data_IF_937877791531
#
_entry.id   IF_937877791531
#
_cell.length_a   1.000
_cell.length_b   1.000
_cell.length_c   1.000
_cell.angle_alpha   90.00
_cell.angle_beta   90.00
_cell.angle_gamma   90.00
#
_symmetry.space_group_name_H-M   'P 1'
#
loop_
_entity.id
_entity.type
_entity.pdbx_description
1 polymer ?
#
# COMPACT_ATOMS: atom_id res chain seq x y z
N UNK A 1 8.15 -22.45 -8.41
CA UNK A 1 9.11 -22.83 -8.20
C UNK A 1 10.40 -21.77 -8.10
N UNK A 2 10.68 -20.41 -9.12
CA UNK A 2 11.79 -19.81 -8.70
C UNK A 2 11.43 -18.49 -7.91
N UNK A 3 10.21 -18.08 -7.06
CA UNK A 3 9.37 -17.17 -6.13
C UNK A 3 9.95 -18.39 -4.84
N UNK A 4 9.35 -19.62 -5.06
CA UNK A 4 9.67 -19.87 -3.79
C UNK A 4 11.27 -20.82 -3.15
N UNK A 5 12.17 -20.60 -4.47
CA UNK A 5 13.56 -21.14 -3.71
C UNK A 5 13.74 -19.61 -3.33
N UNK A 6 13.70 -18.30 -4.14
CA UNK A 6 14.17 -17.12 -3.47
C UNK A 6 13.20 -16.45 -2.21
N UNK A 7 12.15 -17.18 -2.23
CA UNK A 7 11.78 -17.11 -0.62
C UNK A 7 12.18 -17.66 0.42
N UNK A 8 12.82 -19.06 0.43
CA UNK A 8 13.26 -19.70 1.30
C UNK A 8 15.08 -19.32 1.56
N UNK A 9 15.44 -19.25 0.66
CA UNK A 9 16.88 -18.54 0.71
C UNK A 9 16.70 -16.81 1.66
N UNK A 10 15.49 -16.40 1.62
CA UNK A 10 15.20 -15.13 2.27
C UNK A 10 14.77 -15.40 4.11
N UNK A 11 13.77 -16.92 3.89
CA UNK A 11 13.99 -17.12 5.14
C UNK A 11 15.20 -17.41 6.07
N UNK A 12 16.30 -18.30 5.06
CA UNK A 12 17.44 -18.96 5.73
C UNK A 12 18.12 -17.15 5.70
N UNK A 13 18.15 -16.26 5.54
CA UNK A 13 19.24 -15.39 5.10
C UNK A 13 18.44 -14.36 7.04
N UNK A 14 17.74 -14.32 7.66
CA UNK A 14 17.44 -13.78 8.81
C UNK A 14 18.34 -14.43 10.01
N UNK A 15 19.62 -13.51 10.04
CA UNK A 15 20.10 -14.12 11.39
C UNK A 15 19.60 -13.16 11.96
N UNK A 16 19.90 -14.70 13.63
CA UNK A 16 18.99 -13.91 14.71
C UNK A 16 19.56 -12.73 15.21
N UNK A 17 20.74 -12.69 14.86
CA UNK A 17 21.22 -10.80 15.41
C UNK A 17 20.29 -9.87 14.71
N UNK A 18 19.44 -10.07 13.81
CA UNK A 18 18.49 -8.49 12.63
C UNK A 18 17.27 -8.96 13.83
N UNK A 19 16.91 -9.74 14.60
CA UNK A 19 15.90 -9.68 15.67
C UNK A 19 15.74 -8.46 16.32
N UNK A 20 14.32 -8.08 16.70
CA UNK A 20 14.22 -7.33 17.46
C UNK A 20 14.98 -7.74 18.67
N UNK A 21 15.79 -6.92 19.55
CA UNK A 21 16.38 -7.04 20.53
C UNK A 21 15.62 -7.26 21.94
N UNK A 22 15.39 -8.45 22.53
CA UNK A 22 15.26 -8.56 23.66
C UNK A 22 14.76 -7.55 25.19
N UNK A 23 15.92 -6.62 24.94
CA UNK A 23 15.77 -5.99 25.74
C UNK A 23 14.42 -4.21 25.66
N UNK A 24 14.09 -4.92 24.37
CA UNK A 24 13.02 -3.64 24.05
C UNK A 24 11.60 -4.49 24.44
N UNK A 25 10.98 -5.16 24.99
CA UNK A 25 10.14 -6.04 25.01
C UNK A 25 9.21 -6.50 24.06
N UNK A 26 9.67 -6.17 23.09
CA UNK A 26 8.85 -6.08 21.57
C UNK A 26 7.59 -7.40 21.89
N UNK A 27 9.00 -8.75 21.90
CA UNK A 27 8.18 -9.55 21.52
C UNK A 27 7.41 -10.05 22.49
N UNK A 28 7.33 -9.51 23.67
CA UNK A 28 6.23 -9.87 24.90
C UNK A 28 4.95 -8.84 24.93
N UNK A 29 4.90 -8.08 23.70
CA UNK A 29 3.83 -7.50 23.70
C UNK A 29 2.36 -8.12 23.49
N UNK A 30 1.01 -7.53 23.75
CA UNK A 30 0.28 -8.32 23.63
C UNK A 30 -0.13 -8.66 21.55
N UNK A 31 0.16 -7.44 21.21
CA UNK A 31 0.39 -7.71 19.66
C UNK A 31 0.76 -8.95 19.14
N UNK A 32 2.22 -8.61 19.76
CA UNK A 32 2.78 -9.94 19.23
C UNK A 32 2.53 -11.18 19.50
N UNK A 33 1.60 -11.47 20.01
CA UNK A 33 1.18 -13.00 20.98
C UNK A 33 -0.22 -13.05 20.34
N UNK A 34 -0.69 -12.05 19.95
CA UNK A 34 -2.26 -12.00 18.87
C UNK A 34 -1.59 -12.89 17.31
N UNK A 35 -0.78 -12.20 17.06
CA UNK A 35 -0.15 -12.29 15.47
C UNK A 35 -0.07 -13.86 15.18
N UNK A 36 -0.80 -14.34 13.66
CA UNK A 36 -0.74 -15.55 13.45
C UNK A 36 1.02 -15.87 12.88
N UNK A 37 1.47 -16.96 12.74
CA UNK A 37 2.70 -16.91 12.66
C UNK A 37 2.92 -16.16 11.21
N UNK A 38 2.23 -16.29 9.71
CA UNK A 38 2.31 -15.85 9.04
C UNK A 38 2.10 -13.92 8.84
N UNK A 39 1.86 -13.85 10.24
CA UNK A 39 1.83 -11.89 10.19
C UNK A 39 2.92 -11.90 10.89
N UNK A 40 3.38 -12.66 12.23
CA UNK A 40 4.77 -12.60 12.40
C UNK A 40 5.57 -12.68 11.58
N UNK A 41 5.71 -13.51 10.77
CA UNK A 41 7.07 -13.33 9.62
C UNK A 41 6.97 -12.28 8.84
N UNK A 42 5.64 -11.52 8.27
CA UNK A 42 5.47 -10.51 7.77
C UNK A 42 5.78 -9.10 8.75
N UNK A 43 5.97 -9.82 9.49
CA UNK A 43 5.69 -8.12 10.70
C UNK A 43 8.02 -7.67 10.87
N UNK A 44 8.39 -9.15 10.53
CA UNK A 44 9.58 -9.12 10.97
C UNK A 44 10.14 -8.77 9.38
N UNK A 45 9.65 -9.04 8.14
CA UNK A 45 9.74 -8.81 7.40
C UNK A 45 9.94 -7.57 6.80
N UNK A 46 8.70 -6.83 7.21
CA UNK A 46 8.81 -5.43 6.72
C UNK A 46 9.33 -4.76 7.74
N UNK A 47 10.14 -4.58 8.82
CA UNK A 47 10.44 -3.88 9.72
C UNK A 47 12.27 -4.33 9.28
N UNK A 48 12.54 -5.69 8.83
CA UNK A 48 13.90 -5.38 7.98
C UNK A 48 14.07 -4.71 7.14
N UNK A 49 13.31 -4.58 6.19
CA UNK A 49 13.20 -3.75 5.04
C UNK A 49 12.97 -2.12 4.97
N UNK A 50 12.21 -1.80 6.13
CA UNK A 50 11.81 -0.70 6.71
C UNK A 50 13.46 -0.02 7.38
N UNK A 51 14.14 -0.92 8.12
CA UNK A 51 15.60 -0.33 8.11
C UNK A 51 16.41 -0.30 7.26
N UNK A 52 16.37 -1.73 6.33
CA UNK A 52 17.60 -1.44 5.07
C UNK A 52 17.16 -0.58 4.04
N UNK A 53 16.00 -0.19 3.25
CA UNK A 53 15.37 0.31 2.49
C UNK A 53 14.53 1.65 2.66
N UNK A 54 14.05 1.56 3.96
CA UNK A 54 13.58 2.77 4.40
C UNK A 54 12.45 3.00 4.14
N UNK A 55 11.44 1.77 3.54
CA UNK A 55 9.95 1.60 2.94
C UNK A 55 9.69 0.26 2.58
N UNK A 56 8.70 -0.30 2.96
CA UNK A 56 7.41 -0.85 2.80
C UNK A 56 6.59 -1.13 2.04
N UNK A 57 6.10 -2.00 0.86
CA UNK A 57 4.67 -1.78 0.66
C UNK A 57 3.99 -3.81 1.31
N UNK A 58 2.99 -3.20 2.29
CA UNK A 58 2.57 -4.98 2.72
C UNK A 58 0.97 -4.76 1.84
N UNK A 59 1.28 -5.95 0.99
CA UNK A 59 0.32 -5.60 0.12
C UNK A 59 -0.28 -7.32 -0.24
N UNK A 60 -0.26 -7.56 1.04
CA UNK A 60 -0.98 -8.93 1.44
C UNK A 60 -2.85 -9.02 0.88
N UNK A 61 -3.15 -9.69 0.35
CA UNK A 61 -4.55 -10.00 -0.10
C UNK A 61 -5.67 -9.37 1.54
N UNK A 62 -6.82 -8.90 0.93
CA UNK A 62 -8.01 -8.83 1.77
C UNK A 62 -8.17 -9.46 2.79
N UNK A 63 -8.14 -9.28 3.97
CA UNK A 63 -8.45 -10.14 5.44
C UNK A 63 -7.93 -10.89 5.47
N UNK A 64 -6.66 -10.66 5.22
CA UNK A 64 -4.86 -11.19 6.34
C UNK A 64 -4.21 -10.73 7.40
N UNK A 65 -5.33 -9.53 7.67
CA UNK A 65 -5.02 -8.78 8.75
C UNK A 65 -3.41 -7.78 8.61
N UNK A 66 -4.01 -7.13 7.62
CA UNK A 66 -2.53 -5.87 7.16
C UNK A 66 -2.32 -5.23 8.28
N UNK A 67 -3.64 -4.65 8.85
CA UNK A 67 -3.52 -3.98 10.38
C UNK A 67 -2.99 -3.87 10.91
N UNK A 68 -3.17 -5.44 11.84
CA UNK A 68 -2.76 -6.26 13.08
C UNK A 68 -0.91 -5.65 12.72
N UNK A 69 -0.77 -6.32 11.41
CA UNK A 69 0.62 -6.81 11.36
C UNK A 69 1.80 -5.24 10.89
N UNK A 70 0.58 -4.42 10.86
CA UNK A 70 1.39 -2.70 11.07
C UNK A 70 1.48 -2.60 12.70
N UNK A 71 0.31 -2.56 12.81
CA UNK A 71 0.26 -2.51 14.66
C UNK A 71 1.37 -3.14 15.07
N UNK A 72 1.99 -4.25 14.73
CA UNK A 72 2.98 -5.21 15.26
C UNK A 72 4.28 -4.13 15.33
N UNK A 73 4.02 -3.53 13.54
CA UNK A 73 5.65 -2.71 13.13
C UNK A 73 5.49 -1.15 14.11
N UNK A 74 4.30 -0.93 14.26
CA UNK A 74 4.35 0.31 15.00
C UNK A 74 4.57 0.13 16.62
N UNK A 75 4.22 -1.02 16.93
CA UNK A 75 5.09 -1.38 18.65
C UNK A 75 6.25 -1.28 18.98
N UNK A 76 6.97 -2.14 16.98
CA UNK A 76 8.72 -2.08 17.59
C UNK A 76 9.33 -1.04 17.50
N UNK A 77 8.56 0.25 16.90
CA UNK A 77 9.16 1.38 16.47
C UNK A 77 8.83 2.25 18.09
N UNK A 78 7.79 2.46 18.14
CA UNK A 78 7.40 2.40 19.96
C UNK A 78 8.63 2.66 20.98
N UNK A 79 8.53 0.81 20.71
CA UNK A 79 9.38 0.20 21.94
C UNK A 79 10.80 1.14 21.24
N UNK A 80 11.22 1.77 21.13
CA UNK A 80 12.50 1.89 20.57
C UNK A 80 12.09 3.81 20.87
N UNK A 81 10.93 4.80 21.56
CA UNK A 81 10.75 5.79 21.45
C UNK A 81 10.59 6.71 20.11
N UNK A 82 10.54 5.70 19.23
CA UNK A 82 10.08 6.63 17.52
C UNK A 82 9.01 6.77 17.46
N UNK A 83 8.65 8.12 16.94
CA UNK A 83 6.73 8.57 16.94
C UNK A 83 6.25 8.58 15.97
N UNK A 84 5.24 7.87 15.47
CA UNK A 84 4.39 6.96 14.57
C UNK A 84 3.42 8.41 14.23
N UNK A 85 3.06 7.90 12.75
CA UNK A 85 1.94 8.70 12.02
C UNK A 85 1.30 7.58 11.28
N UNK A 86 -0.01 7.78 11.90
CA UNK A 86 -0.84 6.95 10.85
C UNK A 86 -1.52 7.35 9.79
N UNK A 87 -1.70 7.53 8.41
CA UNK A 87 -2.47 8.34 7.39
C UNK A 87 -3.15 6.97 6.96
N UNK A 88 -4.63 7.59 7.38
CA UNK A 88 -5.91 6.37 6.25
C UNK A 88 -6.90 7.78 5.88
N UNK A 89 -8.13 6.95 4.81
CA UNK A 89 -8.96 7.00 4.67
C UNK A 89 -10.10 7.44 6.27
N UNK A 90 -10.99 8.32 5.70
CA UNK A 90 -11.59 9.04 7.03
C UNK A 90 -12.80 7.77 7.13
N UNK A 91 -12.98 6.83 6.43
CA UNK A 91 -14.11 5.37 6.86
C UNK A 91 -13.20 4.22 8.00
N UNK A 92 -11.92 4.57 7.58
CA UNK A 92 -11.20 3.86 8.41
C UNK A 92 -10.88 3.85 9.91
N UNK A 93 -11.07 5.27 10.33
CA UNK A 93 -10.37 6.14 11.23
C UNK A 93 -10.57 5.38 12.53
N UNK A 94 -12.07 4.13 12.97
CA UNK A 94 -12.19 3.78 13.80
C UNK A 94 -11.29 2.31 13.80
N UNK A 95 -11.32 2.00 12.79
CA UNK A 95 -10.34 0.37 12.98
C UNK A 95 -8.51 0.87 13.48
N UNK A 96 -8.37 2.16 13.13
CA UNK A 96 -7.21 2.37 14.29
C UNK A 96 -7.29 2.60 15.40
N UNK A 97 -8.40 3.85 15.51
CA UNK A 97 -8.23 4.74 16.67
C UNK A 97 -8.91 3.42 18.09
N UNK A 98 -9.26 2.81 17.55
CA UNK A 98 -9.70 1.81 18.58
C UNK A 98 -8.83 0.72 19.33
N UNK A 99 -7.63 0.77 18.57
CA UNK A 99 -6.57 0.13 19.61
C UNK A 99 -5.38 0.82 19.83
N UNK A 100 -5.42 2.27 19.86
CA UNK A 100 -4.78 3.11 20.92
C UNK A 100 -5.34 3.37 22.11
N UNK A 101 -7.23 3.27 21.97
CA UNK A 101 -7.63 3.62 23.39
C UNK A 101 -7.53 2.41 24.22
N UNK A 102 -7.60 3.03 25.55
CA UNK A 102 -8.11 2.42 26.96
C UNK A 102 -9.30 1.81 27.39
N UNK A 103 -10.14 1.15 26.48
CA UNK A 103 -10.87 0.65 26.39
C UNK A 103 -11.23 -0.64 26.91
N UNK A 104 -12.60 -0.98 27.30
CA UNK A 104 -12.08 -2.59 27.93
C UNK A 104 -12.06 -3.83 26.37
N UNK A 105 -12.88 -2.95 25.31
CA UNK A 105 -13.25 -3.69 24.49
C UNK A 105 -11.60 -3.94 23.55
N UNK A 106 -10.86 -2.78 23.91
CA UNK A 106 -9.44 -2.64 23.43
C UNK A 106 -8.29 -4.36 23.62
N UNK A 107 -8.32 -5.63 22.53
CA UNK A 107 -7.20 -6.33 23.00
C UNK A 107 -6.18 -6.42 23.07
N UNK A 108 -5.43 -5.09 22.59
CA UNK A 108 -3.94 -4.37 22.46
C UNK A 108 -3.95 -3.23 23.71
N UNK A 109 -5.29 -2.96 24.67
CA UNK A 109 -4.74 -1.82 25.89
C UNK A 109 -3.31 -1.94 26.51
N UNK A 110 -2.88 -3.17 26.62
CA UNK A 110 -1.84 -3.13 27.85
C UNK A 110 -0.71 -2.85 27.05
N UNK A 111 -0.38 -2.85 25.51
CA UNK A 111 0.69 -2.24 24.74
C UNK A 111 0.90 -1.07 24.43
N UNK A 112 -0.08 0.00 25.55
CA UNK A 112 -0.40 1.56 25.16
C UNK A 112 0.43 1.92 24.32
N UNK A 113 -0.37 1.39 23.49
CA UNK A 113 -0.53 1.95 21.48
C UNK A 113 -0.42 3.74 21.42
N UNK A 114 1.03 4.17 21.45
CA UNK A 114 0.62 5.49 21.09
C UNK A 114 1.30 6.50 19.53
N UNK A 115 0.61 6.59 18.47
CA UNK A 115 0.30 7.07 17.59
C UNK A 115 -0.22 7.92 17.40
N UNK A 116 -0.15 8.83 16.28
CA UNK A 116 -1.11 10.14 15.93
C UNK A 116 -1.66 9.38 14.56
N UNK A 117 -2.90 9.84 14.62
CA UNK A 117 -3.79 9.12 13.74
C UNK A 117 -4.46 10.64 12.55
N UNK A 118 -4.02 10.58 11.24
CA UNK A 118 -4.95 12.19 10.69
C UNK A 118 -5.24 11.15 8.75
N UNK A 119 -6.14 12.21 8.65
CA UNK A 119 -6.88 11.43 7.45
C UNK A 119 -6.25 11.91 5.95
N UNK A 120 -6.18 11.26 4.89
CA UNK A 120 -4.82 11.79 4.00
C UNK A 120 -5.45 13.21 3.32
N UNK A 121 -6.75 13.51 3.42
CA UNK A 121 -6.98 14.62 3.35
C UNK A 121 -6.61 15.97 4.34
N UNK A 122 -6.30 15.91 5.70
CA UNK A 122 -5.59 16.56 6.25
C UNK A 122 -4.23 17.23 5.29
N UNK A 123 -3.21 16.12 4.65
CA UNK A 123 -2.28 16.69 4.19
C UNK A 123 -2.55 17.90 3.12
N UNK A 124 -4.05 18.17 3.09
CA UNK A 124 -3.96 19.23 1.96
C UNK A 124 -4.72 20.70 2.50
N UNK A 125 -4.64 20.32 4.20
CA UNK A 125 -5.12 21.45 4.94
C UNK A 125 -3.89 22.05 5.61
N UNK A 126 -4.07 23.27 5.79
CA UNK A 126 -3.01 24.06 6.41
C UNK A 126 -3.25 24.44 7.98
N UNK A 127 -4.70 24.50 8.16
CA UNK A 127 -5.12 25.22 9.39
C UNK A 127 -6.83 24.13 10.25
N UNK A 128 -7.10 24.41 11.23
CA UNK A 128 -7.83 23.65 11.59
C UNK A 128 -7.79 22.38 12.62
N UNK A 129 -8.36 21.59 13.47
CA UNK A 129 -8.45 20.59 14.00
C UNK A 129 -8.46 19.31 12.99
N UNK A 130 -7.67 18.29 13.07
CA UNK A 130 -8.22 17.10 12.83
C UNK A 130 -7.75 15.91 14.18
N UNK A 131 -8.90 15.17 14.55
CA UNK A 131 -9.30 14.08 15.49
C UNK A 131 -8.70 15.26 16.67
N UNK A 132 -7.40 14.93 17.25
CA UNK A 132 -7.12 15.51 18.64
C UNK A 132 -5.53 16.43 18.08
N UNK A 133 -5.43 16.20 16.98
CA UNK A 133 -4.74 17.30 16.27
C UNK A 133 -5.29 18.73 15.88
N UNK A 134 -3.88 19.81 16.30
CA UNK A 134 -4.19 21.04 15.42
C UNK A 134 -3.08 20.87 14.77
N UNK A 135 -3.46 21.03 13.34
CA UNK A 135 -2.43 20.73 11.87
C UNK A 135 -1.51 22.30 11.81
N UNK A 136 -1.95 23.44 12.48
CA UNK A 136 -0.75 24.31 12.45
C UNK A 136 0.54 24.13 13.57
N UNK A 137 0.04 23.10 14.73
CA UNK A 137 1.18 23.03 15.40
C UNK A 137 1.60 21.37 15.54
N UNK A 138 0.95 20.55 14.13
CA UNK A 138 2.21 19.36 13.92
C UNK A 138 3.04 19.47 13.39
N UNK A 139 4.43 19.51 14.13
CA UNK A 139 5.48 19.15 13.90
C UNK A 139 5.79 17.61 12.46
N UNK A 140 5.48 18.05 11.28
CA UNK A 140 5.56 17.42 10.19
C UNK A 140 6.66 16.25 10.03
N UNK A 141 7.36 17.05 10.37
CA UNK A 141 9.19 16.55 10.36
C UNK A 141 9.43 15.48 11.12
N UNK A 142 8.87 15.31 12.67
CA UNK A 142 9.64 15.16 13.33
C UNK A 142 8.64 13.20 13.44
N UNK A 143 7.77 13.06 12.80
CA UNK A 143 7.67 11.44 12.71
C UNK A 143 8.76 10.09 12.46
N UNK A 144 9.28 9.56 12.81
CA UNK A 144 10.17 8.26 12.75
C UNK A 144 9.41 7.55 11.26
N UNK A 145 8.09 7.04 11.86
CA UNK A 145 7.97 6.04 10.94
C UNK A 145 6.43 6.72 10.42
N UNK A 146 5.61 6.82 9.32
CA UNK A 146 4.65 6.85 8.26
C UNK A 146 4.01 5.45 8.05
N UNK A 147 2.67 5.36 8.47
CA UNK A 147 2.20 4.23 7.91
C UNK A 147 0.99 4.52 7.05
N UNK A 148 0.74 4.68 5.90
CA UNK A 148 -0.28 5.09 5.05
C UNK A 148 -0.96 3.68 4.85
N UNK A 149 -2.26 3.86 5.15
CA UNK A 149 -3.22 2.88 5.24
C UNK A 149 -3.92 3.06 3.46
N UNK A 150 -4.29 2.18 2.77
CA UNK A 150 -4.71 2.37 1.24
C UNK A 150 -3.85 3.04 0.69
N UNK A 151 -2.40 2.63 0.31
CA UNK A 151 -1.24 3.97 0.09
C UNK A 151 -1.64 4.04 -1.55
N UNK A 152 -2.40 3.20 -2.48
CA UNK A 152 -3.12 3.50 -3.75
C UNK A 152 -3.22 4.68 -3.90
N UNK A 153 -3.94 5.21 -3.01
CA UNK A 153 -4.48 6.60 -2.91
C UNK A 153 -3.60 7.86 -3.44
N UNK A 154 -2.05 7.65 -3.25
CA UNK A 154 -0.87 8.30 -3.58
C UNK A 154 0.01 7.57 -4.73
N UNK A 155 -0.74 6.79 -5.10
CA UNK A 155 -0.16 6.07 -6.98
C UNK A 155 0.13 6.95 -7.75
N UNK A 156 -0.82 8.15 -7.95
CA UNK A 156 -0.38 8.95 -9.03
C UNK A 156 0.90 10.11 -9.18
N UNK A 157 1.50 10.14 -8.09
CA UNK A 157 2.44 10.70 -7.78
C UNK A 157 2.70 12.09 -7.42
N UNK A 158 3.82 13.17 -7.98
CA UNK A 158 3.49 14.58 -7.69
C UNK A 158 3.12 15.06 -8.81
N UNK A 159 2.05 16.03 -8.89
CA UNK A 159 1.65 16.73 -9.67
C UNK A 159 1.26 18.32 -9.08
N UNK A 160 2.11 19.13 -9.34
CA UNK A 160 1.38 21.12 -9.49
C UNK A 160 0.63 21.27 -10.28
N UNK A 161 -0.32 21.29 -10.15
CA UNK A 161 -1.88 22.09 -10.67
C UNK A 161 -1.61 23.80 -10.12
N UNK A 162 -1.95 24.69 -11.11
CA UNK A 162 -2.31 25.81 -10.86
C UNK A 162 -3.35 26.05 -10.56
N UNK A 163 -3.82 27.44 -9.45
CA UNK A 163 -5.06 27.95 -9.46
C UNK A 163 -5.91 28.76 -10.74
N UNK A 164 -7.23 28.75 -10.46
CA UNK A 164 -7.87 29.01 -12.21
C UNK A 164 -7.12 29.84 -12.88
N UNK A 165 -6.63 30.85 -12.17
CA UNK A 165 -5.80 32.03 -12.54
C UNK A 165 -4.08 32.02 -13.24
N UNK A 166 -3.68 30.73 -12.86
CA UNK A 166 -2.54 29.82 -12.93
C UNK A 166 -1.10 31.14 -12.21
N UNK A 167 -1.60 31.59 -11.03
CA UNK A 167 -0.74 32.10 -10.79
C UNK A 167 0.17 31.68 -9.37
N UNK A 168 -1.11 30.37 -8.87
CA UNK A 168 -0.12 30.17 -7.51
C UNK A 168 0.03 28.27 -7.31
N UNK A 169 0.97 27.61 -7.85
CA UNK A 169 1.52 26.29 -7.75
C UNK A 169 0.56 25.48 -6.74
N UNK A 170 -0.71 25.00 -6.78
CA UNK A 170 -0.90 24.05 -5.68
C UNK A 170 -0.39 22.18 -5.83
N UNK A 171 0.27 22.48 -4.90
CA UNK A 171 0.78 20.73 -4.51
C UNK A 171 -0.74 20.31 -4.07
N UNK A 172 -0.13 18.91 -4.63
CA UNK A 172 -1.05 17.50 -4.40
C UNK A 172 -0.73 16.81 -3.38
N UNK A 173 -1.91 15.80 -2.43
CA UNK A 173 -1.58 15.48 -1.17
C UNK A 173 -0.36 14.47 -1.39
N UNK A 174 0.56 13.93 -2.54
CA UNK A 174 1.59 13.20 -2.76
C UNK A 174 2.80 14.23 -2.61
N UNK A 175 2.63 15.27 -2.96
CA UNK A 175 3.84 16.03 -3.09
C UNK A 175 3.68 16.58 -1.25
N UNK A 176 2.16 17.22 -0.52
CA UNK A 176 2.29 17.64 0.77
C UNK A 176 3.05 16.49 1.42
N UNK A 177 2.92 15.48 1.30
CA UNK A 177 3.51 14.27 2.37
C UNK A 177 4.91 14.07 1.60
N UNK A 178 5.16 13.98 0.70
CA UNK A 178 6.97 14.11 0.31
C UNK A 178 7.38 15.19 0.91
N UNK A 179 6.86 16.54 1.39
CA UNK A 179 7.75 17.86 1.41
C UNK A 179 7.22 18.08 2.83
N UNK A 180 6.06 17.95 3.20
CA UNK A 180 6.17 18.28 4.67
C UNK A 180 6.84 17.34 5.61
N UNK A 181 6.49 15.90 5.45
CA UNK A 181 6.73 15.03 6.24
C UNK A 181 8.07 14.28 5.71
N UNK A 182 8.15 13.86 4.86
CA UNK A 182 9.40 12.84 4.44
C UNK A 182 10.58 13.30 4.00
N UNK A 183 10.64 14.70 3.63
CA UNK A 183 11.76 15.33 3.23
C UNK A 183 12.90 16.35 4.34
N UNK A 184 11.08 16.82 5.17
CA UNK A 184 11.39 17.64 5.88
C UNK A 184 12.19 17.91 7.29
N UNK A 185 12.62 16.84 7.59
CA UNK A 185 12.98 17.05 9.33
C UNK A 185 13.58 15.25 9.69
N UNK A 186 13.66 14.65 10.17
CA UNK A 186 14.13 13.33 10.61
C UNK A 186 14.20 12.50 9.41
N UNK A 187 14.81 11.47 9.43
CA UNK A 187 14.12 10.35 8.22
C UNK A 187 13.61 9.57 8.50
N UNK A 188 12.81 9.96 7.71
CA UNK A 188 11.06 9.11 8.01
C UNK A 188 10.98 8.01 7.33
N UNK A 189 10.82 6.45 7.58
CA UNK A 189 10.61 5.32 7.39
C UNK A 189 8.81 5.11 6.83
N UNK A 190 8.64 4.53 5.89
CA UNK A 190 7.57 4.64 5.68
C UNK A 190 6.65 3.24 4.77
N UNK A 191 5.98 2.78 5.71
CA UNK A 191 4.68 1.62 5.69
C UNK A 191 4.15 2.03 4.83
N UNK A 192 3.82 1.25 4.07
CA UNK A 192 2.73 1.16 2.85
C UNK A 192 1.52 0.41 2.57
N UNK A 193 0.50 0.35 3.06
CA UNK A 193 -0.27 -1.31 3.22
C UNK A 193 -1.58 -0.64 1.90
N UNK A 194 -1.25 -1.80 0.92
CA UNK A 194 -2.33 -1.83 -0.19
C UNK A 194 -2.61 -3.07 -0.53
N UNK A 195 -3.88 -3.49 -0.63
CA UNK A 195 -4.28 -4.80 -1.26
C UNK A 195 -3.99 -5.05 -3.06
N UNK A 196 -3.86 -3.84 -3.60
CA UNK A 196 -3.74 -3.29 -4.74
C UNK A 196 -2.57 -2.25 -4.91
N UNK A 197 -1.26 -2.35 -4.92
CA UNK A 197 -0.42 -1.33 -4.92
C UNK A 197 -0.53 -1.10 -6.85
N UNK A 198 -0.49 -1.70 -7.43
CA UNK A 198 -0.86 -1.72 -8.91
C UNK A 198 -1.98 -1.66 -9.48
N UNK A 199 -2.46 -0.65 -10.21
CA UNK A 199 -3.34 -1.12 -10.79
C UNK A 199 -3.53 -1.04 -12.17
N UNK A 200 -3.09 0.24 -13.21
CA UNK A 200 -2.95 0.30 -14.76
C UNK A 200 -1.41 0.28 -14.96
N UNK A 201 -0.84 0.48 -14.52
CA UNK A 201 0.86 0.88 -14.86
C UNK A 201 1.68 0.61 -13.74
N UNK A 202 3.25 0.69 -14.25
CA UNK A 202 3.78 0.14 -12.90
C UNK A 202 4.52 1.00 -12.50
N UNK A 203 4.36 2.38 -13.55
CA UNK A 203 4.41 3.53 -12.59
C UNK A 203 3.45 4.26 -11.45
N UNK A 204 2.39 3.52 -10.86
CA UNK A 204 1.78 3.72 -9.85
C UNK A 204 2.57 3.06 -8.70
N UNK A 205 2.90 1.97 -8.99
CA UNK A 205 4.21 1.37 -8.03
C UNK A 205 5.37 2.05 -7.26
N UNK A 206 6.32 2.66 -8.73
CA UNK A 206 6.89 3.43 -8.76
C UNK A 206 6.48 4.98 -8.01
N UNK A 207 5.80 5.16 -8.08
CA UNK A 207 5.02 6.72 -7.58
C UNK A 207 5.18 6.37 -5.88
N UNK A 208 4.67 5.08 -5.73
CA UNK A 208 4.72 4.78 -3.91
C UNK A 208 5.89 4.79 -3.09
N UNK A 209 7.11 3.77 -4.60
CA UNK A 209 8.06 3.86 -3.71
C UNK A 209 9.17 5.18 -3.53
N UNK A 210 8.46 6.29 -4.35
CA UNK A 210 9.45 6.95 -4.51
C UNK A 210 9.73 7.85 -2.94
N UNK A 211 7.54 7.42 -2.22
CA UNK A 211 8.44 7.75 -1.03
C UNK A 211 8.87 7.65 0.20
N UNK A 212 9.78 6.05 -0.04
CA UNK A 212 10.30 5.66 0.46
C UNK A 212 11.91 5.90 0.29
N UNK A 213 12.18 6.49 -0.73
CA UNK A 213 13.91 7.20 -0.92
C UNK A 213 13.59 8.57 -1.38
N UNK A 214 12.26 9.29 -1.16
CA UNK A 214 12.39 10.88 -0.92
C UNK A 214 12.62 11.13 -2.36
N UNK A 215 12.48 10.32 -3.32
CA UNK A 215 12.38 10.63 -5.02
C UNK A 215 13.75 10.83 -5.46
N UNK A 216 15.11 10.61 -4.18
CA UNK A 216 16.51 10.39 -4.63
C UNK A 216 17.13 8.98 -4.90
N UNK A 217 16.59 8.66 -6.59
CA UNK A 217 16.66 7.33 -6.82
C UNK A 217 18.31 6.72 -6.71
N UNK A 218 19.40 7.80 -6.91
CA UNK A 218 20.78 7.38 -6.64
C UNK A 218 21.43 6.61 -5.13
N UNK A 219 21.14 6.87 -4.53
CA UNK A 219 21.18 6.80 -2.94
C UNK A 219 20.50 5.39 -3.06
N UNK A 220 19.14 5.30 -3.33
CA UNK A 220 18.48 3.78 -3.26
C UNK A 220 18.86 2.93 -4.46
N UNK A 221 19.63 3.52 -4.96
CA UNK A 221 19.91 2.25 -6.05
C UNK A 221 21.19 1.50 -5.66
N UNK A 222 22.06 1.90 -4.69
CA UNK A 222 23.25 1.59 -4.29
C UNK A 222 22.96 0.38 -2.83
N UNK A 223 21.16 0.75 -2.27
CA UNK A 223 20.94 -0.34 -1.53
C UNK A 223 20.52 -1.89 -2.40
N UNK A 224 19.77 -1.47 -3.29
CA UNK A 224 19.27 -2.37 -4.31
C UNK A 224 19.77 -3.90 -4.40
N UNK A 225 19.67 -4.86 -4.05
CA UNK A 225 20.31 -6.05 -5.52
C UNK A 225 19.69 -5.98 -6.16
N UNK A 226 20.13 -5.50 -6.84
CA UNK A 226 19.64 -5.53 -8.38
C UNK A 226 21.14 -4.58 -9.70
N UNK A 227 21.00 -4.85 -10.73
CA UNK A 227 22.39 -4.38 -11.87
C UNK A 227 21.62 -3.37 -12.34
N UNK A 228 20.15 -2.63 -12.30
CA UNK A 228 20.40 -1.40 -12.78
C UNK A 228 19.57 -0.68 -11.86
N UNK A 229 19.63 0.79 -11.98
CA UNK A 229 18.68 1.63 -10.90
C UNK A 229 17.37 1.35 -11.21
N UNK A 230 16.61 2.04 -9.99
CA UNK A 230 15.01 1.88 -9.89
C UNK A 230 14.23 2.53 -11.33
N UNK A 231 14.93 3.03 -11.79
CA UNK A 231 13.99 4.30 -13.12
C UNK A 231 14.13 2.99 -14.52
N UNK A 232 15.71 2.69 -14.94
CA UNK A 232 15.70 1.53 -15.95
C UNK A 232 14.74 0.53 -15.87
N UNK A 233 14.90 0.10 -14.42
CA UNK A 233 13.86 -1.21 -14.21
C UNK A 233 12.56 -0.87 -14.26
N UNK A 234 11.79 0.11 -13.89
CA UNK A 234 10.29 0.28 -13.99
C UNK A 234 10.01 1.29 -15.71
N UNK A 235 10.93 1.84 -16.28
CA UNK A 235 11.09 1.98 -17.41
C UNK A 235 10.84 0.71 -18.51
N UNK A 236 11.66 -0.31 -18.55
CA UNK A 236 11.55 -1.96 -19.23
C UNK A 236 9.88 -2.12 -18.37
N UNK A 237 9.86 -2.37 -17.54
CA UNK A 237 8.81 -2.85 -17.58
C UNK A 237 7.73 -2.10 -17.84
N UNK A 238 7.61 -0.86 -17.70
CA UNK A 238 6.24 -0.49 -18.40
C UNK A 238 6.32 -0.38 -19.85
N UNK A 239 7.76 -0.38 -20.50
CA UNK A 239 7.82 -1.05 -22.25
C UNK A 239 7.19 -2.40 -22.50
N UNK A 240 7.79 -3.52 -21.78
CA UNK A 240 7.53 -4.98 -21.43
C UNK A 240 5.80 -4.92 -21.51
N UNK A 241 4.91 -4.18 -20.63
CA UNK A 241 3.69 -4.28 -20.47
C UNK A 241 2.55 -3.48 -21.49
N UNK A 242 3.50 -2.44 -22.01
CA UNK A 242 2.56 -1.84 -23.29
C UNK A 242 2.86 -2.97 -24.69
N UNK A 243 4.05 -3.77 -24.60
CA UNK A 243 3.64 -5.01 -25.90
C UNK A 243 2.65 -5.78 -25.79
N UNK A 244 2.80 -6.22 -24.11
CA UNK A 244 1.89 -7.03 -24.04
C UNK A 244 0.19 -6.98 -24.48
N UNK A 245 0.00 -5.46 -23.79
CA UNK A 245 -1.14 -5.20 -23.82
C UNK A 245 -1.47 -4.90 -25.11
N UNK A 246 -0.11 -4.41 -25.84
CA UNK A 246 -1.06 -4.86 -27.59
C UNK A 246 -1.01 -5.94 -28.20
N UNK A 247 -1.09 -7.32 -27.42
CA UNK A 247 -0.77 -8.22 -28.17
C UNK A 247 -2.24 -8.46 -28.22
N UNK A 248 -2.93 -9.95 -29.13
CA UNK A 248 -4.27 -10.06 -29.74
C UNK A 248 -4.86 -10.63 -28.09
N UNK A 249 -6.37 -10.55 -27.53
CA UNK A 249 -6.94 -11.17 -26.18
C UNK A 249 -5.89 -12.85 -25.69
N UNK A 250 -6.14 -13.42 -26.92
CA UNK A 250 -5.79 -14.86 -26.56
C UNK A 250 -4.37 -14.92 -26.32
N UNK A 251 -3.39 -14.24 -26.49
CA UNK A 251 -1.82 -14.31 -26.09
C UNK A 251 -2.05 -13.38 -24.41
N UNK A 252 -2.79 -12.26 -24.58
CA UNK A 252 -2.55 -12.12 -23.21
C UNK A 252 -2.81 -12.55 -21.96
N UNK A 253 -1.92 -13.50 -21.73
CA UNK A 253 -1.56 -14.34 -20.38
C UNK A 253 -0.50 -14.02 -19.77
N UNK A 254 -0.81 -13.89 -17.96
CA UNK A 254 -0.05 -13.67 -17.37
C UNK A 254 1.39 -14.10 -17.24
N UNK A 255 1.30 -15.56 -17.64
CA UNK A 255 2.64 -16.32 -17.98
C UNK A 255 3.52 -15.46 -19.02
N UNK A 256 3.11 -14.91 -19.97
CA UNK A 256 3.52 -14.28 -21.14
C UNK A 256 4.37 -12.87 -20.36
N UNK A 257 3.61 -12.21 -19.94
CA UNK A 257 3.74 -11.15 -19.04
C UNK A 257 5.07 -11.23 -18.03
N UNK A 258 4.73 -12.46 -16.98
CA UNK A 258 5.93 -12.42 -16.05
C UNK A 258 7.01 -12.97 -17.22
N UNK A 259 7.23 -13.47 -18.16
CA UNK A 259 8.81 -14.09 -19.19
C UNK A 259 9.16 -12.41 -19.64
N UNK A 260 8.13 -11.45 -19.72
CA UNK A 260 8.93 -10.70 -20.82
C UNK A 260 9.44 -9.78 -19.73
N UNK A 261 9.03 -9.44 -18.61
CA UNK A 261 9.92 -8.72 -17.20
C UNK A 261 11.05 -8.92 -17.02
N UNK A 262 12.09 -8.16 -16.87
CA UNK A 262 13.33 -8.47 -16.09
C UNK A 262 13.46 -9.39 -14.95
N UNK A 263 14.54 -9.85 -14.52
CA UNK A 263 15.03 -10.33 -13.24
C UNK A 263 15.07 -9.08 -12.12
N UNK A 264 15.70 -8.03 -13.03
CA UNK A 264 16.40 -6.97 -11.87
C UNK A 264 14.78 -6.62 -11.12
N UNK A 265 13.40 -6.64 -11.65
CA UNK A 265 12.36 -5.90 -11.41
C UNK A 265 11.50 -7.04 -10.75
N UNK A 266 11.68 -8.35 -10.44
CA UNK A 266 11.29 -9.16 -9.10
C UNK A 266 12.16 -8.89 -8.52
N UNK A 267 13.48 -8.53 -8.24
CA UNK A 267 14.19 -8.35 -7.42
C UNK A 267 14.33 -7.20 -6.54
N UNK A 268 13.60 -6.51 -7.42
CA UNK A 268 13.28 -5.27 -6.83
C UNK A 268 12.01 -5.32 -5.92
N UNK A 269 10.92 -5.92 -6.25
CA UNK A 269 9.44 -6.33 -5.65
C UNK A 269 10.01 -6.97 -4.78
N UNK A 270 10.58 -8.14 -4.55
CA UNK A 270 11.36 -8.39 -3.11
C UNK A 270 12.07 -7.85 -2.51
N UNK A 271 12.40 -6.81 -2.89
CA UNK A 271 13.46 -5.44 -1.93
C UNK A 271 12.17 -4.99 -1.18
N UNK A 272 11.38 -4.58 -1.60
CA UNK A 272 10.58 -3.37 -1.13
C UNK A 272 9.11 -3.89 -0.87
N UNK A 273 8.40 -4.80 -1.19
CA UNK A 273 7.07 -5.54 -1.47
C UNK A 273 7.31 -6.38 -0.65
N UNK A 274 5.53 -6.99 0.37
CA UNK A 274 5.46 -8.06 0.95
C UNK A 274 4.09 -8.23 0.81
N UNK A 275 3.83 -9.54 -0.19
CA UNK A 275 2.49 -9.82 -0.94
C UNK A 275 2.31 -11.28 -1.34
N UNK A 276 1.39 -11.71 -0.44
CA UNK A 276 0.68 -12.77 0.08
C UNK A 276 -0.70 -12.77 -0.24
N UNK A 277 -0.96 -14.29 -0.76
CA UNK A 277 -2.16 -14.37 -1.00
C UNK A 277 -2.60 -15.53 -0.27
N UNK A 278 -3.91 -15.78 -0.15
CA UNK A 278 -4.81 -17.20 0.65
C UNK A 278 -4.10 -18.15 0.77
N UNK A 279 -4.14 -18.67 -0.63
CA UNK A 279 -3.19 -19.77 -1.22
C UNK A 279 -1.97 -20.00 -0.76
N UNK A 280 -1.23 -18.95 -0.43
CA UNK A 280 0.23 -19.27 -0.46
C UNK A 280 -0.23 -18.86 1.11
N UNK A 281 -0.93 -18.79 1.80
CA UNK A 281 -0.70 -18.69 3.69
C UNK A 281 -1.59 -20.29 3.52
N UNK A 282 -2.06 -20.97 2.70
CA UNK A 282 -2.88 -22.12 3.08
C UNK A 282 -1.62 -23.17 2.76
N UNK A 283 -0.96 -23.10 1.82
CA UNK A 283 0.54 -23.97 1.21
C UNK A 283 1.39 -24.30 2.15
N UNK A 284 1.85 -23.03 2.46
CA UNK A 284 3.17 -22.75 3.47
C UNK A 284 3.46 -22.71 4.81
N UNK A 285 1.54 -22.41 5.55
CA UNK A 285 1.49 -22.39 6.58
C UNK A 285 0.86 -23.46 7.50
N UNK A 286 0.74 -23.77 9.02
CA UNK A 286 0.21 -24.09 9.54
C UNK A 286 -0.97 -23.29 9.68
N UNK A 287 -2.25 -23.92 9.27
CA UNK A 287 -3.73 -23.09 9.20
C UNK A 287 -4.58 -23.52 10.60
N UNK A 288 -3.54 -24.66 11.31
CA UNK A 288 -4.76 -25.38 12.31
C UNK A 288 -5.22 -24.06 13.08
N UNK A 289 -4.86 -22.93 13.26
CA UNK A 289 -5.19 -21.93 14.25
C UNK A 289 -5.92 -20.71 13.85
N UNK A 290 -5.80 -20.79 12.59
CA UNK A 290 -6.69 -19.79 11.58
C UNK A 290 -8.22 -20.08 11.01
N UNK A 291 -7.96 -21.68 11.40
CA UNK A 291 -9.40 -22.34 10.43
C UNK A 291 -9.37 -22.22 9.04
N UNK A 292 -10.50 -22.09 8.43
CA UNK A 292 -10.55 -22.67 6.90
C UNK A 292 -11.14 -21.38 6.21
N UNK A 293 -10.29 -20.78 5.36
CA UNK A 293 -10.73 -19.73 4.52
C UNK A 293 -12.29 -19.49 3.67
N UNK A 294 -12.94 -18.88 4.16
CA UNK A 294 -14.19 -18.76 3.10
C UNK A 294 -13.94 -19.09 1.91
N UNK A 295 -14.63 -20.09 0.77
CA UNK A 295 -14.35 -19.73 -0.59
C UNK A 295 -15.04 -18.94 -1.01
N UNK A 296 -14.30 -18.48 -2.00
CA UNK A 296 -14.82 -17.88 -3.26
C UNK A 296 -15.90 -17.96 -4.00
N UNK A 297 -16.91 -17.50 -3.99
CA UNK A 297 -18.23 -18.28 -4.94
C UNK A 297 -18.05 -17.53 -5.90
N UNK A 298 -18.22 -18.05 -7.21
CA UNK A 298 -18.51 -17.13 -8.44
C UNK A 298 -19.32 -16.37 -8.34
N UNK A 299 -19.18 -15.02 -8.92
CA UNK A 299 -20.30 -13.91 -8.89
C UNK A 299 -21.72 -13.84 -9.96
N UNK A 300 -22.49 -13.97 -9.24
CA UNK A 300 -23.76 -14.30 -9.82
C UNK A 300 -24.24 -12.67 -10.19
N UNK A 301 -23.83 -12.27 -11.73
CA UNK A 301 -24.29 -10.86 -12.56
C UNK A 301 -25.89 -11.25 -12.49
N UNK A 302 -26.22 -10.10 -11.61
CA UNK A 302 -27.99 -9.95 -12.05
C UNK A 302 -27.59 -8.78 -12.37
N UNK A 303 -28.58 -8.60 -13.87
CA UNK A 303 -29.34 -7.82 -14.95
C UNK A 303 -30.63 -7.44 -14.06
N UNK A 304 -31.22 -6.74 -13.41
CA UNK A 304 -32.58 -6.63 -12.63
C UNK A 304 -33.08 -5.72 -14.01
N UNK A 305 -33.97 -6.02 -14.76
CA UNK A 305 -34.79 -5.08 -15.25
C UNK A 305 -34.92 -3.91 -14.51
N UNK A 306 -34.97 -2.42 -15.06
CA UNK A 306 -35.54 -1.23 -14.90
C UNK A 306 -37.07 -1.60 -14.00
N UNK A 307 -37.73 -2.58 -15.00
CA UNK A 307 -39.21 -2.24 -14.55
C UNK A 307 -39.60 -3.79 -15.20
N UNK A 308 -40.53 -4.29 -14.15
CA UNK A 308 -41.64 -5.24 -15.24
C UNK A 308 -42.29 -4.89 -16.35
N UNK A 309 -42.94 -4.11 -16.35
CA UNK A 309 -43.72 -2.95 -17.47
C UNK A 309 -42.95 -3.45 -18.72
N UNK A 310 -44.23 -4.52 -19.44
CA UNK A 310 -43.24 -4.47 -21.07
C UNK A 310 -43.69 -3.45 -21.50
N UNK A 311 -44.03 -2.30 -21.56
CA UNK A 311 -43.60 -0.71 -22.05
C UNK A 311 -42.74 0.37 -21.73
N UNK A 312 -41.98 -0.52 -21.00
CA UNK A 312 -40.99 0.31 -20.31
C UNK A 312 -39.21 0.09 -20.93
N UNK A 313 -38.47 1.01 -21.59
CA UNK A 313 -37.17 0.58 -21.63
C UNK A 313 -36.47 -0.02 -21.12
N UNK A 314 -35.71 -1.09 -21.53
CA UNK A 314 -34.80 -1.92 -20.69
C UNK A 314 -33.75 -1.12 -20.73
N UNK A 315 -32.40 -1.19 -20.07
CA UNK A 315 -31.09 -0.76 -19.59
C UNK A 315 -30.46 -0.69 -20.84
N UNK A 316 -30.26 -1.84 -21.57
CA UNK A 316 -29.87 -1.75 -22.67
C UNK A 316 -30.08 -0.93 -24.12
N UNK A 317 -31.23 -0.86 -24.09
CA UNK A 317 -32.57 -0.07 -24.90
C UNK A 317 -31.96 1.78 -24.78
N UNK A 318 -31.73 1.88 -23.02
CA UNK A 318 -31.28 3.28 -23.00
C UNK A 318 -30.27 3.44 -23.67
N UNK A 319 -29.34 2.33 -23.15
CA UNK A 319 -27.40 2.60 -23.45
C UNK A 319 -27.26 2.35 -24.89
N UNK A 320 -28.07 1.99 -25.81
CA UNK A 320 -28.11 2.17 -27.35
C UNK A 320 -28.55 3.08 -27.65
N UNK A 321 -29.74 3.80 -27.06
CA UNK A 321 -30.30 5.40 -27.18
C UNK A 321 -29.19 6.75 -26.72
N UNK A 322 -28.49 6.40 -25.77
CA UNK A 322 -27.61 6.91 -25.06
C UNK A 322 -26.08 7.39 -26.11
N UNK A 323 -26.12 6.18 -26.21
CA UNK A 323 -24.76 6.54 -27.42
C UNK A 323 -25.12 6.63 -28.49
N UNK A 324 -26.13 6.72 -29.47
CA UNK A 324 -26.54 7.88 -30.56
C UNK A 324 -26.66 9.32 -30.62
N UNK A 325 -26.70 9.38 -28.57
CA UNK A 325 -26.65 11.07 -28.46
C UNK A 325 -25.44 11.46 -28.67
N UNK A 326 -25.11 12.38 -29.63
CA UNK A 326 -23.40 12.32 -29.88
C UNK A 326 -23.20 13.78 -28.67
N UNK A 327 -23.24 13.02 -27.23
CA UNK A 327 -22.84 13.84 -26.21
C UNK A 327 -21.51 13.46 -25.83
N UNK A 328 -20.76 14.75 -25.53
CA UNK A 328 -19.12 14.89 -24.79
C UNK A 328 -19.19 13.37 -24.06
N UNK A 329 -19.87 13.71 -23.03
CA UNK A 329 -20.11 12.93 -21.40
C UNK A 329 -19.52 11.69 -21.94
N UNK A 330 -20.13 11.02 -23.14
CA UNK A 330 -20.72 9.13 -23.67
C UNK A 330 -19.71 8.95 -24.34
N UNK A 331 -18.98 9.70 -24.93
CA UNK A 331 -17.96 9.46 -25.98
C UNK A 331 -16.62 10.58 -26.03
N UNK A 332 -15.88 10.88 -25.08
CA UNK A 332 -15.29 11.68 -24.98
C UNK A 332 -14.29 11.78 -26.01
N UNK A 333 -13.76 10.91 -26.47
CA UNK A 333 -12.66 10.28 -27.70
C UNK A 333 -13.36 10.77 -28.67
N UNK A 334 -14.46 11.01 -29.27
CA UNK A 334 -15.02 11.38 -30.56
C UNK A 334 -15.31 12.51 -30.74
N UNK A 335 -14.76 14.08 -29.64
CA UNK A 335 -14.58 14.85 -29.54
C UNK A 335 -13.43 15.78 -29.25
N UNK A 336 -12.04 15.00 -29.39
CA UNK A 336 -10.32 15.80 -29.13
C UNK A 336 -10.32 14.51 -30.60
#
# INVERSE_FOLDING_TARGET
MALYNIFNEFLEDISEDELPKEATGFKNSAICEQLYNFQRDAALAVINKLEKYNGCILADSVGLGKTFTALSVIKYFESRNRTVLVLCPKKLFENWNTYRQNYVNNPLAKDRLNYDILYHTDLSREHGRSNDLDLERVNWGNYDLVVIDESHNFRNGGKVSTDENGENPRENRYLRLMNKVIRSGVKTKVLMLSATPVNNRFNDLKNQLQLAYEGESEAFDKLLPTNRGIDDIFRQAQGSYNIWADLPPEERTTERLLRMLDFDFFRLLDAVTIARSRKHIQQYYDTADIGTFPERMKPISRNPHLTDLDTAINYNEIFEQLQMLHLAIYAPSAFI
#
